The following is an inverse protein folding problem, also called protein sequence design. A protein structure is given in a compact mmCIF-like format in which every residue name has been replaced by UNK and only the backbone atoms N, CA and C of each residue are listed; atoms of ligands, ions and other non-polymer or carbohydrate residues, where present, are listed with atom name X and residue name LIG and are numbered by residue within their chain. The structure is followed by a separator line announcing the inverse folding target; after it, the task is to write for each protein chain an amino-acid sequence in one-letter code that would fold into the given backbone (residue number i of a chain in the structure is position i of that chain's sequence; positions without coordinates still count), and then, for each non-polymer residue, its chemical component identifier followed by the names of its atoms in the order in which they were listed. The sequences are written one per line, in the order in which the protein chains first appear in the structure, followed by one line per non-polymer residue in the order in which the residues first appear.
data_IF_255170304495
#
_entry.id   IF_255170304495
#
_cell.length_a   1.000
_cell.length_b   1.000
_cell.length_c   1.000
_cell.angle_alpha   90.00
_cell.angle_beta   90.00
_cell.angle_gamma   90.00
#
_symmetry.space_group_name_H-M   'P 1'
#
loop_
_entity.id
_entity.type
_entity.pdbx_description
1 polymer ?
#
# COMPACT_ATOMS: atom_id res chain seq x y z
N UNK A 1 -1.77 -19.28 22.84
CA UNK A 1 -0.27 -19.54 21.90
C UNK A 1 -0.93 -20.90 21.21
N UNK A 2 -0.84 -20.41 19.70
CA UNK A 2 -1.42 -21.05 18.83
C UNK A 2 -0.21 -22.30 18.54
N UNK A 3 -0.75 -23.56 18.39
CA UNK A 3 -0.04 -24.72 18.24
C UNK A 3 -0.18 -25.28 16.94
N UNK A 4 0.86 -25.39 15.77
CA UNK A 4 0.85 -25.64 14.16
C UNK A 4 1.67 -27.35 14.44
N UNK A 5 1.55 -28.09 14.03
CA UNK A 5 1.95 -29.56 14.35
C UNK A 5 3.09 -29.29 15.80
N UNK A 6 4.14 -29.56 15.61
CA UNK A 6 5.39 -29.06 16.58
C UNK A 6 5.55 -27.99 17.27
N UNK A 7 5.16 -26.55 16.26
CA UNK A 7 5.68 -25.58 16.58
C UNK A 7 4.75 -24.42 17.54
N UNK A 8 5.60 -23.85 18.52
CA UNK A 8 4.36 -23.25 19.03
C UNK A 8 4.80 -21.81 19.04
N UNK A 9 3.93 -20.98 18.63
CA UNK A 9 3.27 -19.64 17.74
C UNK A 9 2.67 -18.92 18.72
N UNK A 10 3.75 -17.92 18.99
CA UNK A 10 3.18 -16.51 19.91
C UNK A 10 1.76 -16.03 19.09
N UNK A 11 0.76 -16.13 19.71
CA UNK A 11 -0.14 -14.72 19.73
C UNK A 11 -0.03 -13.84 19.21
N UNK A 12 0.81 -12.84 19.47
CA UNK A 12 1.64 -11.68 19.14
C UNK A 12 1.72 -11.92 17.53
N UNK A 13 1.72 -12.99 17.06
CA UNK A 13 2.12 -12.52 15.30
C UNK A 13 0.69 -12.80 14.88
N UNK A 14 -0.74 -12.71 15.70
CA UNK A 14 -2.17 -12.71 15.06
C UNK A 14 -2.80 -11.26 15.70
N UNK A 15 -2.52 -10.53 17.25
CA UNK A 15 -2.66 -9.77 17.52
C UNK A 15 -2.21 -8.77 17.81
N UNK A 16 -0.67 -8.85 17.40
CA UNK A 16 0.22 -7.66 16.88
C UNK A 16 -0.40 -6.75 15.45
N UNK A 17 -0.20 -5.71 15.34
CA UNK A 17 -0.36 -4.46 14.61
C UNK A 17 0.91 -4.33 13.77
N UNK A 18 1.21 -4.93 12.58
CA UNK A 18 2.60 -4.05 11.71
C UNK A 18 2.70 -2.85 11.66
N UNK A 19 4.29 -2.75 12.44
CA UNK A 19 4.13 -0.88 11.97
C UNK A 19 5.46 -0.67 11.20
N UNK A 20 5.15 -0.46 10.37
CA UNK A 20 6.21 0.32 9.27
C UNK A 20 7.63 0.87 9.96
N UNK A 21 9.08 0.55 9.68
CA UNK A 21 9.59 0.85 9.94
C UNK A 21 10.66 1.70 9.11
N UNK A 22 10.66 2.49 8.75
CA UNK A 22 11.25 3.21 7.23
C UNK A 22 12.18 3.28 7.18
N UNK A 23 13.03 3.51 8.65
CA UNK A 23 14.68 3.67 9.07
C UNK A 23 15.24 2.33 8.81
N UNK A 24 14.59 1.40 8.49
CA UNK A 24 14.96 0.35 7.88
C UNK A 24 14.67 -0.14 7.01
N UNK A 25 13.41 -0.33 6.46
CA UNK A 25 12.87 -0.63 4.86
C UNK A 25 13.25 0.19 3.71
N UNK A 26 12.99 1.37 4.23
CA UNK A 26 12.70 2.59 3.36
C UNK A 26 11.76 2.14 2.55
N UNK A 27 10.63 1.41 2.99
CA UNK A 27 9.53 1.58 2.09
C UNK A 27 9.94 0.59 0.79
N UNK A 28 10.52 -1.00 1.06
CA UNK A 28 11.02 -1.89 0.08
C UNK A 28 9.79 -2.84 0.04
N UNK A 29 8.82 -2.41 1.35
CA UNK A 29 7.67 -3.60 0.66
C UNK A 29 6.31 -2.38 0.13
N UNK A 30 6.61 -1.00 -0.61
CA UNK A 30 5.82 -0.38 -0.99
C UNK A 30 6.06 -0.94 -2.49
N UNK A 31 7.11 -1.15 -2.82
CA UNK A 31 7.38 -1.78 -4.40
C UNK A 31 7.76 -2.88 -4.60
N UNK A 32 8.30 -3.94 -3.68
CA UNK A 32 8.02 -4.76 -4.21
C UNK A 32 7.12 -6.30 -3.81
N UNK A 33 5.89 -5.61 -4.18
CA UNK A 33 4.39 -6.37 -4.33
C UNK A 33 4.24 -6.34 -5.55
N UNK A 34 3.53 -7.71 -5.73
CA UNK A 34 3.02 -8.43 -6.88
C UNK A 34 1.46 -7.30 -7.35
N UNK A 35 1.11 -6.44 -6.13
CA UNK A 35 -0.15 -5.70 -6.95
C UNK A 35 -0.14 -4.31 -5.37
N UNK A 36 -0.78 -3.27 -5.56
CA UNK A 36 -0.42 -2.40 -4.99
C UNK A 36 -1.57 -2.73 -3.20
N UNK A 37 -1.64 -1.67 -2.51
CA UNK A 37 -1.82 -2.11 -1.26
C UNK A 37 -3.79 -2.09 -1.26
N UNK A 38 -4.20 -3.82 -0.70
CA UNK A 38 -5.23 -4.47 -0.50
C UNK A 38 -6.31 -3.06 0.03
N UNK A 39 -7.03 -3.07 -0.64
CA UNK A 39 -8.18 -2.42 -0.24
C UNK A 39 -9.76 -2.92 0.27
N UNK A 40 -10.39 -2.84 1.40
CA UNK A 40 -11.78 -3.52 2.07
C UNK A 40 -12.92 -2.36 1.16
N UNK A 41 -13.95 -2.77 1.14
CA UNK A 41 -15.22 -2.07 0.11
C UNK A 41 -15.48 -1.05 1.16
N UNK A 42 -15.55 -0.38 2.29
CA UNK A 42 -15.87 0.32 2.97
C UNK A 42 -14.66 1.46 2.69
N UNK A 43 -13.17 1.39 2.58
CA UNK A 43 -12.30 2.22 2.23
C UNK A 43 -12.39 2.71 1.16
N UNK A 44 -12.91 2.63 0.24
CA UNK A 44 -13.00 3.00 -1.48
C UNK A 44 -13.77 4.21 -1.46
N UNK A 45 -14.97 4.61 -0.53
CA UNK A 45 -15.42 6.05 -0.18
C UNK A 45 -14.33 6.73 0.48
N UNK A 46 -13.58 6.36 1.28
CA UNK A 46 -12.41 7.24 2.17
C UNK A 46 -12.08 7.76 1.29
N UNK A 47 -11.36 7.20 0.43
CA UNK A 47 -10.20 7.17 -0.70
C UNK A 47 -10.53 8.15 -1.34
N UNK A 48 -12.12 7.85 -1.69
CA UNK A 48 -12.60 8.96 -2.98
C UNK A 48 -12.66 9.96 -2.65
N UNK A 49 -13.12 10.55 -1.27
CA UNK A 49 -13.31 11.42 -0.24
C UNK A 49 -11.60 12.60 0.18
N UNK A 50 -10.90 11.40 0.10
CA UNK A 50 -9.76 11.97 0.50
C UNK A 50 -8.64 12.34 -0.48
N UNK A 51 -8.95 12.17 -1.77
CA UNK A 51 -8.26 12.14 -2.98
C UNK A 51 -7.58 13.31 -3.34
N UNK A 52 -8.43 14.74 -3.16
CA UNK A 52 -8.58 15.87 -3.40
C UNK A 52 -7.35 16.34 -2.16
N UNK A 53 -6.86 15.94 -1.09
CA UNK A 53 -6.39 16.29 -0.14
C UNK A 53 -4.73 15.50 0.08
N UNK A 54 -5.22 14.74 -1.07
CA UNK A 54 -3.62 14.09 -1.25
C UNK A 54 -3.22 14.18 -2.36
N UNK A 55 -3.85 14.70 -3.46
CA UNK A 55 -3.14 15.27 -4.77
C UNK A 55 -1.88 15.93 -4.76
N UNK A 56 -1.89 17.10 -3.61
CA UNK A 56 -0.62 17.97 -3.97
C UNK A 56 0.93 16.81 -3.23
N UNK A 57 0.49 15.60 -2.76
CA UNK A 57 1.38 15.41 -2.19
C UNK A 57 2.42 14.13 -3.04
N UNK A 58 1.48 13.87 -4.40
CA UNK A 58 1.48 12.69 -5.36
C UNK A 58 2.61 13.24 -6.33
N UNK A 59 2.90 12.39 -6.81
CA UNK A 59 4.01 12.42 -8.03
C UNK A 59 3.36 13.01 -8.77
N UNK A 60 4.07 13.22 -10.37
CA UNK A 60 3.98 13.72 -11.15
C UNK A 60 3.00 12.65 -11.78
N UNK A 61 4.05 11.35 -11.66
CA UNK A 61 3.64 9.72 -12.60
C UNK A 61 2.49 9.55 -11.77
N UNK A 62 2.21 9.42 -10.56
CA UNK A 62 0.85 8.83 -9.46
C UNK A 62 -0.22 9.83 -10.35
N UNK A 63 0.00 11.24 -10.22
CA UNK A 63 -1.37 11.82 -10.83
C UNK A 63 -1.71 11.85 -12.00
N UNK A 64 -0.65 11.27 -13.02
CA UNK A 64 -1.02 10.81 -14.31
C UNK A 64 -1.55 9.46 -14.12
N UNK A 65 -1.47 8.56 -13.47
CA UNK A 65 -1.93 6.90 -13.54
C UNK A 65 -3.10 7.32 -12.90
N UNK A 66 -3.77 8.23 -11.51
CA UNK A 66 -4.67 8.39 -10.83
C UNK A 66 -5.90 8.88 -12.45
N UNK A 67 -5.34 9.38 -13.01
CA UNK A 67 -6.25 10.10 -14.09
C UNK A 67 -6.70 8.93 -15.07
N UNK A 68 -5.77 8.08 -15.30
CA UNK A 68 -6.14 6.92 -16.19
C UNK A 68 -7.27 5.36 -15.53
N UNK A 69 -6.44 5.13 -14.03
CA UNK A 69 -6.88 4.16 -13.71
C UNK A 69 -8.02 4.43 -12.16
N UNK A 70 -8.07 5.19 -11.65
CA UNK A 70 -8.88 6.30 -10.67
C UNK A 70 -7.76 5.82 -9.27
N UNK A 71 -9.04 5.98 -8.64
CA UNK A 71 -8.76 6.22 -7.09
C UNK A 71 -8.24 4.54 -6.77
N UNK A 72 -8.69 3.60 -7.18
CA UNK A 72 -8.31 1.98 -6.80
C UNK A 72 -9.13 1.26 -7.66
N UNK A 73 -8.65 -0.22 -8.06
CA UNK A 73 -8.52 -0.87 -9.48
C UNK A 73 -8.96 -2.21 -8.84
N UNK A 74 -9.50 -2.97 -9.77
CA UNK A 74 -9.66 -4.50 -9.02
C UNK A 74 -8.40 -5.29 -9.69
N UNK A 75 -8.07 -6.05 -8.86
CA UNK A 75 -7.00 -7.43 -9.41
C UNK A 75 -7.90 -8.44 -9.00
N UNK A 76 -7.69 -9.06 -9.66
CA UNK A 76 -8.36 -10.68 -10.58
C UNK A 76 -8.02 -11.63 -9.29
N UNK A 77 -6.81 -11.71 -8.57
CA UNK A 77 -6.12 -12.37 -7.38
C UNK A 77 -6.29 -11.71 -5.91
N UNK A 78 -6.21 -10.56 -6.10
CA UNK A 78 -5.88 -9.65 -4.76
C UNK A 78 -7.36 -8.63 -4.34
N UNK A 79 -8.60 -9.08 -5.54
CA UNK A 79 -9.45 -8.16 -4.83
C UNK A 79 -9.64 -6.55 -4.67
N UNK A 80 -9.80 -5.45 -4.64
CA UNK A 80 -9.66 -3.80 -4.25
C UNK A 80 -8.40 -3.69 -3.96
N UNK A 81 -7.11 -2.97 -4.69
CA UNK A 81 -6.11 -2.20 -4.33
C UNK A 81 -5.90 -1.36 -4.78
N UNK A 82 -5.02 -0.32 -4.22
CA UNK A 82 -4.33 0.93 -4.89
C UNK A 82 -3.47 0.92 -6.00
N UNK A 83 -3.90 1.04 -7.07
CA UNK A 83 -3.06 1.68 -8.22
C UNK A 83 -1.70 1.95 -8.34
N UNK A 84 -1.03 1.38 -8.82
CA UNK A 84 0.65 1.54 -9.01
C UNK A 84 0.96 1.91 -10.69
N UNK A 85 2.20 2.32 -10.27
CA UNK A 85 2.93 3.36 -11.80
C UNK A 85 3.62 2.19 -11.90
N UNK A 86 2.88 1.60 -12.96
CA UNK A 86 3.28 0.35 -13.97
C UNK A 86 3.93 -0.75 -12.90
N UNK A 87 4.65 -1.21 -12.48
CA UNK A 87 4.80 -2.28 -11.54
C UNK A 87 5.45 -2.35 -10.57
N UNK A 88 5.51 -1.59 -9.77
CA UNK A 88 5.85 -1.02 -8.78
C UNK A 88 5.14 0.25 -7.79
N UNK A 89 6.24 0.94 -7.17
CA UNK A 89 5.17 1.80 -6.61
C UNK A 89 3.31 2.43 -6.48
N UNK A 90 3.16 2.56 -5.86
CA UNK A 90 1.85 3.04 -6.04
C UNK A 90 1.51 4.77 -5.96
N UNK A 91 0.73 4.71 -6.50
CA UNK A 91 -0.07 6.20 -7.25
C UNK A 91 0.32 7.50 -6.07
N UNK A 92 0.13 6.69 -4.55
CA UNK A 92 -0.09 7.41 -3.13
C UNK A 92 1.66 7.58 -2.97
N UNK A 93 2.35 6.91 -3.22
CA UNK A 93 3.53 6.72 -2.78
C UNK A 93 4.63 7.93 -3.97
N UNK A 94 5.24 8.14 -3.06
CA UNK A 94 6.83 8.74 -3.78
C UNK A 94 8.36 8.60 -3.23
N UNK A 95 9.39 8.56 -3.87
CA UNK A 95 10.71 8.81 -3.41
C UNK A 95 11.22 9.91 -3.00
N UNK A 96 11.67 10.51 -1.41
CA UNK A 96 12.11 11.53 -1.18
C UNK A 96 13.95 11.57 -1.67
N UNK A 97 14.56 12.46 -1.11
CA UNK A 97 15.87 12.62 -1.99
C UNK A 97 16.81 11.48 -1.29
N UNK A 98 16.23 10.89 -0.05
CA UNK A 98 17.10 9.77 0.48
C UNK A 98 16.77 8.60 0.00
N UNK A 99 15.81 8.40 -0.86
CA UNK A 99 15.59 7.17 -1.43
C UNK A 99 14.70 6.33 -1.16
N UNK A 100 13.97 6.88 0.24
CA UNK A 100 12.71 6.12 0.79
C UNK A 100 11.50 6.78 0.06
N UNK A 101 10.49 5.75 0.45
CA UNK A 101 9.53 5.71 -0.21
C UNK A 101 8.61 6.49 0.84
N UNK A 102 7.52 6.90 0.24
CA UNK A 102 6.74 8.03 1.77
C UNK A 102 5.64 7.96 0.78
N UNK A 103 4.52 7.72 1.79
CA UNK A 103 2.76 7.94 1.29
C UNK A 103 1.93 8.84 2.33
#
# INVERSE_FOLDING_TARGET
MIAIDQVLISDAVVEEQFVCDLNKCKGGCCEDGDAGAPLEIDELNAIKNSIAAAKPFMSAAGLKELEKQGEAVYDKEFGWVTPTIGSGICIYGKRDAQGVILC
#
